data_IF_073049678019
#
_entry.id   IF_073049678019
#
_cell.length_a   1.000
_cell.length_b   1.000
_cell.length_c   1.000
_cell.angle_alpha   90.00
_cell.angle_beta   90.00
_cell.angle_gamma   90.00
#
_symmetry.space_group_name_H-M   'P 1'
#
loop_
_entity.id
_entity.type
_entity.pdbx_description
1 polymer ?
#
# COMPACT_ATOMS: atom_id res chain seq x y z
N UNK A 1 28.74 8.90 -15.30
CA UNK A 1 27.69 9.48 -15.07
C UNK A 1 27.06 10.84 -15.38
N UNK A 2 25.87 10.49 -15.93
CA UNK A 2 24.90 11.98 -16.06
C UNK A 2 24.66 12.88 -15.20
N UNK A 3 25.24 14.17 -15.18
CA UNK A 3 24.60 15.49 -13.94
C UNK A 3 23.42 15.34 -14.07
N UNK A 4 22.20 15.80 -12.79
CA UNK A 4 21.26 15.88 -12.61
C UNK A 4 21.34 17.53 -12.92
N UNK A 5 20.22 18.06 -13.57
CA UNK A 5 20.40 19.75 -14.85
C UNK A 5 19.19 19.92 -13.87
N UNK A 6 18.11 19.71 -13.13
CA UNK A 6 17.53 20.05 -12.77
C UNK A 6 16.83 19.75 -11.18
N UNK A 7 15.95 20.54 -10.66
CA UNK A 7 15.55 19.80 -9.65
C UNK A 7 14.19 20.67 -9.30
N UNK A 8 13.12 19.57 -9.29
CA UNK A 8 11.44 20.05 -9.07
C UNK A 8 11.26 19.78 -7.34
N UNK A 9 10.53 21.18 -6.52
CA UNK A 9 10.67 20.87 -5.37
C UNK A 9 9.16 21.04 -5.45
N UNK A 10 8.48 19.52 -4.99
CA UNK A 10 6.63 19.70 -4.58
C UNK A 10 6.28 19.94 -3.30
N UNK A 11 7.06 19.85 -2.07
CA UNK A 11 7.04 20.55 -0.88
C UNK A 11 8.32 20.80 -0.25
N UNK A 12 8.20 22.37 -0.08
CA UNK A 12 9.75 22.78 0.47
C UNK A 12 8.46 24.13 1.00
N UNK A 13 9.65 25.10 1.41
CA UNK A 13 9.59 26.54 1.86
C UNK A 13 9.10 26.87 0.56
N UNK A 14 9.29 27.03 -0.59
CA UNK A 14 8.96 27.33 -1.84
C UNK A 14 8.99 26.31 -2.87
N UNK A 15 7.83 25.54 -3.40
CA UNK A 15 7.82 24.55 -5.10
C UNK A 15 8.00 25.82 -5.61
N UNK A 16 8.84 24.89 -6.36
CA UNK A 16 9.15 25.24 -8.17
C UNK A 16 10.28 24.58 -7.96
N UNK A 17 11.03 24.81 -9.50
CA UNK A 17 11.78 24.27 -10.18
C UNK A 17 13.19 25.21 -10.05
N UNK A 18 14.47 24.48 -9.83
CA UNK A 18 15.41 24.76 -9.25
C UNK A 18 16.55 24.17 -10.12
N UNK A 19 17.60 24.54 -10.53
CA UNK A 19 18.84 24.04 -11.63
C UNK A 19 19.83 23.67 -11.03
N UNK A 20 19.73 23.98 -10.15
CA UNK A 20 21.32 24.03 -8.46
C UNK A 20 20.85 22.92 -7.50
N UNK A 21 21.75 21.97 -7.20
CA UNK A 21 21.47 21.24 -5.50
C UNK A 21 21.29 22.62 -4.44
N UNK A 22 22.09 23.64 -4.87
CA UNK A 22 22.07 24.44 -3.76
C UNK A 22 20.37 25.36 -3.27
N UNK A 23 20.27 25.65 -4.49
CA UNK A 23 19.17 26.40 -4.74
C UNK A 23 17.52 25.58 -3.82
N UNK A 24 18.04 23.90 -4.57
CA UNK A 24 17.15 23.23 -4.27
C UNK A 24 16.98 22.80 -2.45
N UNK A 25 18.34 22.85 -2.31
CA UNK A 25 18.42 22.01 -0.97
C UNK A 25 18.07 23.33 0.18
N UNK A 26 18.02 25.00 -0.01
CA UNK A 26 17.85 25.52 0.11
C UNK A 26 15.97 25.50 1.01
N UNK A 27 15.28 24.99 -0.14
CA UNK A 27 13.75 25.24 0.40
C UNK A 27 13.75 23.80 0.94
N UNK A 28 14.24 22.57 0.97
CA UNK A 28 13.85 21.61 1.61
C UNK A 28 14.39 21.48 3.18
N UNK A 29 15.76 21.15 3.42
CA UNK A 29 16.53 21.62 4.52
C UNK A 29 15.85 22.07 5.53
N UNK A 30 15.65 20.68 6.39
CA UNK A 30 14.64 21.32 7.59
C UNK A 30 13.21 21.32 7.57
N UNK A 31 12.21 21.26 6.16
CA UNK A 31 11.38 21.51 5.96
C UNK A 31 10.25 20.05 6.14
N UNK A 32 9.44 19.73 7.37
CA UNK A 32 8.57 18.83 7.58
C UNK A 32 7.65 18.83 6.35
N UNK A 33 8.06 16.81 6.11
CA UNK A 33 6.97 16.93 4.64
C UNK A 33 7.80 17.09 3.45
N UNK A 34 8.75 17.56 3.22
CA UNK A 34 9.74 17.51 2.39
C UNK A 34 9.65 17.16 0.97
N UNK A 35 9.79 17.31 -0.37
CA UNK A 35 9.45 16.61 -1.43
C UNK A 35 10.23 16.85 -2.69
N UNK A 36 11.25 16.65 -3.26
CA UNK A 36 11.87 17.25 -4.01
C UNK A 36 12.61 15.82 -5.29
N UNK A 37 12.81 16.04 -6.38
CA UNK A 37 13.05 15.57 -7.14
C UNK A 37 13.78 15.44 -8.52
N UNK A 38 15.58 15.29 -8.88
CA UNK A 38 16.28 15.87 -9.86
C UNK A 38 16.02 15.44 -10.95
N UNK A 39 16.46 15.46 -11.92
CA UNK A 39 16.45 15.42 -13.54
C UNK A 39 17.21 15.47 -14.36
N UNK A 40 18.05 14.83 -15.36
CA UNK A 40 18.56 14.55 -16.28
C UNK A 40 18.44 15.95 -17.48
N UNK A 41 17.33 16.34 -17.56
CA UNK A 41 16.71 17.38 -18.68
C UNK A 41 16.20 18.27 -17.87
N UNK A 42 16.04 19.76 -18.38
CA UNK A 42 14.75 20.59 -18.24
C UNK A 42 13.79 20.29 -18.51
N UNK A 43 13.89 19.81 -19.81
CA UNK A 43 12.11 19.04 -20.26
C UNK A 43 11.24 18.14 -19.20
N UNK A 44 12.19 16.98 -18.92
CA UNK A 44 11.64 16.21 -17.95
C UNK A 44 11.10 17.02 -16.37
N UNK A 45 12.09 17.66 -15.88
CA UNK A 45 11.25 18.98 -15.02
C UNK A 45 10.82 19.88 -15.11
N UNK A 46 10.42 20.00 -16.28
CA UNK A 46 9.12 21.39 -16.24
C UNK A 46 7.80 20.35 -16.52
N UNK A 47 8.15 19.38 -17.16
CA UNK A 47 6.54 18.22 -17.51
C UNK A 47 6.21 17.38 -15.60
N UNK A 48 6.92 17.33 -14.71
CA UNK A 48 7.05 16.97 -13.65
C UNK A 48 6.40 17.98 -13.05
N UNK A 49 6.43 19.54 -13.34
CA UNK A 49 6.44 20.56 -12.65
C UNK A 49 4.72 20.91 -13.22
N UNK A 50 5.09 20.97 -14.23
CA UNK A 50 3.05 21.01 -14.88
C UNK A 50 2.33 20.21 -14.71
N UNK A 51 2.34 19.02 -14.38
CA UNK A 51 1.81 17.81 -13.89
C UNK A 51 1.04 18.41 -12.55
N UNK A 52 2.78 18.29 -11.34
CA UNK A 52 2.10 18.61 -9.93
C UNK A 52 1.23 19.47 -9.86
N UNK A 53 1.66 21.06 -10.56
CA UNK A 53 0.81 22.34 -10.84
C UNK A 53 -0.89 21.62 -11.27
N UNK A 54 -0.89 21.01 -12.27
CA UNK A 54 -2.23 20.75 -12.58
C UNK A 54 -2.79 19.84 -11.71
N UNK A 55 -2.63 19.00 -11.09
CA UNK A 55 -2.61 18.22 -10.04
C UNK A 55 -3.53 19.20 -8.85
N UNK A 56 -3.03 19.77 -8.19
CA UNK A 56 -2.93 21.13 -7.41
C UNK A 56 -3.85 22.34 -7.79
N UNK A 57 -3.74 22.61 -8.52
CA UNK A 57 -5.31 23.37 -9.10
C UNK A 57 -6.41 23.03 -8.91
N UNK A 58 -6.35 21.69 -9.51
CA UNK A 58 -7.69 20.86 -9.76
C UNK A 58 -8.30 20.49 -8.02
N UNK A 59 -7.53 20.38 -6.95
CA UNK A 59 -7.32 20.22 -5.92
C UNK A 59 -8.00 21.38 -4.97
N UNK A 60 -7.51 22.69 -5.26
CA UNK A 60 -8.01 23.50 -4.73
C UNK A 60 -9.07 24.58 -5.63
N UNK A 61 -9.49 23.85 -6.34
CA UNK A 61 -10.87 24.44 -7.40
C UNK A 61 -11.85 23.42 -6.59
N UNK A 62 -12.12 22.45 -5.68
CA UNK A 62 -12.87 21.30 -4.81
C UNK A 62 -12.81 22.27 -3.84
N UNK A 63 -12.05 23.09 -3.20
CA UNK A 63 -12.29 23.31 -1.56
C UNK A 63 -13.24 24.90 -1.79
N UNK A 64 -12.91 25.32 -2.86
CA UNK A 64 -13.97 26.95 -3.17
C UNK A 64 -14.94 26.60 -3.19
N UNK A 65 -15.99 25.41 -3.74
CA UNK A 65 -17.10 25.23 -3.72
C UNK A 65 -17.77 24.63 -2.88
N UNK A 66 -17.39 24.40 -1.67
CA UNK A 66 -17.87 23.65 -0.35
C UNK A 66 -17.92 24.85 0.97
N UNK A 67 -17.43 26.37 -0.08
CA UNK A 67 -17.26 27.13 1.63
C UNK A 67 -18.82 28.19 1.05
N UNK A 68 -19.07 28.41 0.03
CA UNK A 68 -20.29 29.37 -0.55
C UNK A 68 -21.58 28.82 -0.39
N UNK A 69 -22.57 27.58 0.21
CA UNK A 69 -23.57 27.12 1.01
C UNK A 69 -24.02 27.90 1.84
N UNK A 70 -23.50 28.45 3.19
CA UNK A 70 -24.05 29.05 4.14
C UNK A 70 -23.91 30.18 4.54
N UNK A 71 -25.04 31.09 4.38
CA UNK A 71 -25.02 32.48 4.84
C UNK A 71 -25.24 33.39 3.57
N UNK A 72 -26.12 34.02 3.06
CA UNK A 72 -26.34 34.91 2.59
C UNK A 72 -27.23 35.78 3.40
N UNK A 73 -27.26 37.10 3.32
CA UNK A 73 -27.58 38.46 3.54
C UNK A 73 -26.87 39.53 3.53
N UNK A 74 -27.17 40.70 2.70
CA UNK A 74 -26.30 41.06 1.53
C UNK A 74 -25.32 42.70 2.08
N UNK A 75 -24.65 43.28 1.30
CA UNK A 75 -23.53 43.85 1.21
C UNK A 75 -24.58 45.47 1.91
N UNK A 76 -23.54 46.37 2.44
CA UNK A 76 -24.19 47.46 1.43
C UNK A 76 -22.08 48.08 1.61
N UNK A 77 -21.80 48.22 0.54
CA UNK A 77 -20.73 49.93 -0.04
C UNK A 77 -19.77 50.91 1.26
N UNK A 78 -19.01 51.36 0.56
CA UNK A 78 -18.14 52.14 1.05
C UNK A 78 -16.88 52.41 1.34
N UNK A 79 -15.81 52.50 0.77
CA UNK A 79 -14.52 53.39 1.16
C UNK A 79 -14.26 53.38 2.24
N UNK A 80 -12.43 53.31 2.12
CA UNK A 80 -11.34 53.95 2.51
C UNK A 80 -10.94 54.45 3.76
N UNK A 81 -9.51 54.70 3.66
CA UNK A 81 -8.46 55.15 4.64
C UNK A 81 -8.02 54.46 6.19
N UNK A 82 -6.94 53.92 6.02
CA UNK A 82 -6.00 54.51 6.78
C UNK A 82 -6.06 54.00 8.58
N UNK A 83 -4.47 53.75 9.26
CA UNK A 83 -3.67 54.02 10.47
C UNK A 83 -4.67 53.26 11.69
N UNK A 84 -3.47 52.83 12.25
CA UNK A 84 -2.44 52.56 13.34
C UNK A 84 -3.34 52.01 14.92
N UNK A 85 -2.54 51.60 15.56
CA UNK A 85 -2.29 52.04 17.35
C UNK A 85 -3.25 50.64 18.12
N UNK A 86 -2.20 49.89 18.52
CA UNK A 86 -2.30 49.52 19.87
C UNK A 86 -3.36 49.74 20.74
N UNK A 87 -3.80 48.38 21.77
CA UNK A 87 -3.31 48.37 22.79
C UNK A 87 -4.18 46.39 23.48
N UNK A 88 -3.30 45.78 24.29
CA UNK A 88 -3.70 45.53 25.73
C UNK A 88 -4.37 44.64 26.36
N UNK A 89 -4.23 43.65 27.22
CA UNK A 89 -4.82 43.03 28.25
C UNK A 89 -6.78 42.34 28.41
N UNK A 90 -7.06 41.15 28.52
CA UNK A 90 -6.32 40.59 29.92
C UNK A 90 -7.25 39.53 29.53
N UNK A 91 -7.01 38.17 30.41
CA UNK A 91 -7.60 37.65 31.64
C UNK A 91 -8.69 36.02 31.24
N UNK A 92 -8.90 35.67 31.83
CA UNK A 92 -9.24 34.52 32.49
C UNK A 92 -10.50 33.75 31.79
N UNK A 93 -10.36 32.11 31.95
CA UNK A 93 -10.92 31.05 32.60
C UNK A 93 -12.53 30.79 32.97
N UNK A 94 -12.70 30.39 31.87
CA UNK A 94 -14.53 29.38 32.68
C UNK A 94 -14.53 28.20 31.87
N UNK A 95 -14.85 26.83 32.71
CA UNK A 95 -14.81 25.51 32.03
C UNK A 95 -16.44 25.29 32.56
N UNK A 96 -17.29 24.64 31.37
CA UNK A 96 -18.39 23.91 31.42
C UNK A 96 -18.78 23.14 31.13
N UNK A 97 -18.87 21.74 32.00
CA UNK A 97 -19.18 20.57 31.37
C UNK A 97 -21.23 20.36 30.98
N UNK A 98 -21.20 19.58 29.85
CA UNK A 98 -22.58 19.08 30.31
C UNK A 98 -21.95 18.19 28.66
N UNK A 99 -22.25 16.69 29.07
CA UNK A 99 -23.26 16.13 28.79
C UNK A 99 -24.34 15.92 28.25
N UNK A 100 -25.40 15.24 26.97
CA UNK A 100 -26.20 14.24 26.92
C UNK A 100 -26.10 13.36 25.53
N UNK A 101 -26.08 12.09 25.64
CA UNK A 101 -27.34 11.43 25.74
C UNK A 101 -27.63 10.73 24.27
N UNK A 102 -27.83 9.21 24.32
CA UNK A 102 -28.03 8.68 22.94
C UNK A 102 -29.54 8.70 22.35
N UNK A 103 -29.87 8.28 21.28
CA UNK A 103 -31.30 8.08 20.94
C UNK A 103 -31.34 9.07 19.37
N UNK A 104 -31.59 9.00 18.20
CA UNK A 104 -32.13 7.78 17.51
C UNK A 104 -31.92 7.57 16.15
N UNK A 105 -31.84 6.16 15.97
CA UNK A 105 -31.67 5.82 14.37
C UNK A 105 -32.53 5.83 13.76
N UNK A 106 -33.18 5.69 12.30
CA UNK A 106 -33.75 6.00 11.40
C UNK A 106 -33.66 6.97 10.68
N UNK A 107 -33.76 7.63 9.62
CA UNK A 107 -33.54 6.95 8.05
C UNK A 107 -32.95 8.25 7.20
N UNK A 108 -32.60 7.65 6.15
CA UNK A 108 -32.02 8.37 4.85
C UNK A 108 -31.54 7.59 4.08
N UNK A 109 -31.92 6.41 3.24
CA UNK A 109 -31.28 6.20 1.76
C UNK A 109 -31.39 7.40 0.96
N UNK A 110 -30.61 6.86 -0.16
CA UNK A 110 -30.17 8.10 -1.45
C UNK A 110 -28.96 9.13 -0.78
N UNK A 111 -27.95 8.82 -2.00
CA UNK A 111 -27.09 9.10 -2.71
C UNK A 111 -25.44 9.70 -1.98
N UNK A 112 -25.16 8.73 -1.74
CA UNK A 112 -23.46 8.91 -1.92
C UNK A 112 -22.59 8.49 -3.08
N UNK A 113 -23.05 9.41 -4.32
CA UNK A 113 -21.89 9.17 -5.18
C UNK A 113 -20.57 9.78 -5.19
N UNK A 114 -19.53 8.29 -4.48
CA UNK A 114 -18.01 8.19 -3.85
C UNK A 114 -17.05 8.93 -5.13
N UNK A 115 -16.85 9.80 -4.51
CA UNK A 115 -15.28 10.35 -5.74
C UNK A 115 -14.08 9.80 -5.07
N UNK A 116 -13.23 8.81 -6.32
CA UNK A 116 -12.41 7.26 -6.59
C UNK A 116 -11.24 7.94 -5.32
N UNK A 117 -10.69 7.43 -4.84
CA UNK A 117 -9.56 7.70 -4.37
C UNK A 117 -8.03 7.13 -5.07
N UNK A 118 -7.04 7.92 -4.77
CA UNK A 118 -5.90 7.14 -6.16
C UNK A 118 -5.43 6.01 -5.55
N UNK A 119 -5.55 5.47 -4.60
CA UNK A 119 -5.49 4.22 -4.57
C UNK A 119 -6.38 3.26 -4.89
N UNK A 120 -7.62 3.58 -5.07
CA UNK A 120 -8.68 3.27 -5.65
C UNK A 120 -8.55 2.55 -7.11
N UNK A 121 -7.47 3.66 -7.79
CA UNK A 121 -7.35 3.70 -9.12
C UNK A 121 -6.73 2.69 -9.25
N UNK A 122 -5.52 2.19 -8.74
CA UNK A 122 -4.59 0.98 -8.77
C UNK A 122 -5.65 -0.54 -8.77
N UNK A 123 -6.58 -0.61 -8.25
CA UNK A 123 -7.68 -1.68 -8.54
C UNK A 123 -8.27 -1.77 -9.88
N UNK A 124 -7.98 -0.97 -10.82
CA UNK A 124 -8.74 -0.74 -12.30
C UNK A 124 -8.52 -1.11 -13.78
N UNK A 125 -6.98 -1.30 -13.13
CA UNK A 125 -6.15 -1.84 -14.48
C UNK A 125 -6.26 -3.63 -14.42
N UNK A 126 -7.38 -4.42 -14.48
CA UNK A 126 -7.32 -5.62 -15.16
C UNK A 126 -8.56 -5.29 -16.41
N UNK A 127 -7.30 -5.39 -17.59
CA UNK A 127 -7.89 -5.64 -18.92
C UNK A 127 -8.45 -7.32 -18.58
N UNK A 128 -9.46 -7.98 -18.23
CA UNK A 128 -9.54 -9.39 -18.66
C UNK A 128 -9.90 -9.43 -19.91
N UNK A 129 -9.20 -9.88 -20.78
CA UNK A 129 -9.17 -9.99 -21.98
C UNK A 129 -9.87 -11.35 -22.16
N UNK A 130 -11.05 -10.86 -22.66
CA UNK A 130 -11.84 -12.41 -22.93
C UNK A 130 -12.19 -13.66 -23.88
N UNK A 131 -11.03 -13.69 -24.03
CA UNK A 131 -10.08 -14.19 -25.33
C UNK A 131 -9.34 -15.15 -25.04
N UNK A 132 -9.13 -15.89 -23.78
CA UNK A 132 -7.57 -16.72 -23.64
C UNK A 132 -8.71 -18.25 -23.73
N UNK A 133 -7.54 -19.36 -24.39
CA UNK A 133 -8.42 -20.30 -23.79
C UNK A 133 -8.90 -20.81 -22.62
N UNK A 134 -9.43 -21.73 -22.55
CA UNK A 134 -9.70 -22.29 -21.24
C UNK A 134 -8.28 -22.96 -20.98
N UNK A 135 -7.48 -22.77 -19.80
CA UNK A 135 -6.40 -23.24 -19.03
C UNK A 135 -7.09 -24.47 -18.74
N UNK A 136 -5.92 -25.69 -19.06
CA UNK A 136 -6.35 -27.22 -19.04
C UNK A 136 -5.22 -27.45 -17.77
N UNK A 137 -5.63 -27.97 -17.04
CA UNK A 137 -4.63 -28.66 -15.64
C UNK A 137 -5.06 -29.69 -15.81
N UNK A 138 -3.36 -30.05 -15.02
CA UNK A 138 -3.47 -31.79 -14.96
C UNK A 138 -3.89 -32.44 -13.59
N UNK A 139 -4.32 -33.37 -13.09
CA UNK A 139 -4.93 -33.88 -12.10
C UNK A 139 -3.91 -33.36 -10.83
N UNK A 140 -2.77 -33.49 -11.19
CA UNK A 140 -1.77 -32.99 -9.97
C UNK A 140 -2.05 -31.66 -9.95
N UNK A 141 -2.14 -30.25 -10.68
CA UNK A 141 -2.37 -29.24 -10.71
C UNK A 141 -3.78 -29.28 -10.18
N UNK A 142 -4.92 -29.77 -10.36
CA UNK A 142 -6.15 -29.56 -9.73
C UNK A 142 -6.44 -30.06 -8.51
N UNK A 143 -5.56 -30.96 -8.25
CA UNK A 143 -5.03 -31.52 -6.86
C UNK A 143 -5.18 -30.13 -5.88
N UNK A 144 -3.59 -29.13 -6.18
CA UNK A 144 -3.50 -28.28 -5.66
C UNK A 144 -4.31 -26.73 -5.29
N UNK A 145 -4.99 -27.04 -6.82
CA UNK A 145 -6.52 -25.84 -6.17
C UNK A 145 -7.23 -26.27 -5.73
N UNK A 146 -7.93 -27.83 -5.46
CA UNK A 146 -8.62 -28.29 -4.41
C UNK A 146 -8.17 -27.70 -3.50
N UNK A 147 -6.91 -28.39 -2.66
CA UNK A 147 -6.73 -28.12 -1.38
C UNK A 147 -6.53 -26.49 -0.92
N UNK A 148 -6.08 -25.65 -1.83
CA UNK A 148 -6.05 -24.40 -2.00
C UNK A 148 -7.82 -23.93 -1.15
N UNK A 149 -8.81 -24.52 -2.28
CA UNK A 149 -9.78 -23.90 -1.75
C UNK A 149 -11.01 -24.36 -0.69
N UNK A 150 -9.95 -25.40 0.04
CA UNK A 150 -10.40 -26.29 0.88
C UNK A 150 -9.50 -25.23 2.23
N UNK A 151 -8.98 -24.21 1.77
CA UNK A 151 -8.53 -23.70 2.86
C UNK A 151 -7.39 -23.77 3.28
N UNK A 152 -6.63 -25.12 2.72
CA UNK A 152 -5.62 -25.68 3.71
C UNK A 152 -4.60 -24.44 2.78
N UNK A 153 -2.93 -24.44 4.22
CA UNK A 153 -1.69 -23.88 3.73
C UNK A 153 -0.83 -25.01 2.57
N UNK A 154 -1.21 -24.19 1.50
CA UNK A 154 -0.47 -25.10 0.15
C UNK A 154 1.40 -24.53 0.06
N UNK A 155 2.30 -24.92 0.36
CA UNK A 155 3.54 -25.32 -0.82
C UNK A 155 3.27 -25.77 -2.31
N UNK A 156 3.63 -24.95 -2.87
CA UNK A 156 3.32 -24.84 -4.49
C UNK A 156 5.22 -25.05 -5.25
N UNK A 157 5.47 -26.02 -5.47
CA UNK A 157 7.14 -26.32 -5.56
C UNK A 157 6.44 -27.05 -6.92
N UNK A 158 8.25 -26.84 -7.76
CA UNK A 158 7.94 -27.83 -9.15
C UNK A 158 9.00 -27.52 -9.62
N UNK A 159 9.47 -28.08 -10.75
CA UNK A 159 10.90 -27.32 -11.96
C UNK A 159 10.36 -26.16 -12.86
N UNK A 160 11.02 -25.54 -13.35
CA UNK A 160 11.14 -24.66 -14.08
C UNK A 160 10.48 -24.93 -15.47
N UNK A 161 8.88 -24.57 -16.14
CA UNK A 161 8.49 -24.84 -16.88
C UNK A 161 7.33 -25.70 -16.05
N UNK A 162 6.99 -26.17 -15.10
CA UNK A 162 5.90 -27.33 -14.64
C UNK A 162 4.23 -27.00 -14.35
N UNK A 163 4.41 -24.94 -14.97
CA UNK A 163 2.70 -24.76 -14.25
C UNK A 163 2.37 -24.07 -13.30
N UNK A 164 3.66 -23.74 -12.71
CA UNK A 164 3.33 -23.29 -11.15
C UNK A 164 2.54 -21.98 -11.26
N UNK A 165 3.15 -20.97 -11.98
CA UNK A 165 2.31 -19.73 -11.88
C UNK A 165 0.86 -20.12 -12.85
N UNK A 166 0.46 -21.37 -13.26
CA UNK A 166 -0.45 -21.19 -13.92
C UNK A 166 -1.73 -21.83 -13.44
N UNK A 167 -0.85 -22.95 -12.59
CA UNK A 167 -1.46 -23.61 -10.95
C UNK A 167 -2.35 -22.19 -10.44
N UNK A 168 -0.97 -21.46 -10.01
CA UNK A 168 -1.33 -20.21 -9.05
C UNK A 168 -2.54 -19.15 -9.56
N UNK A 169 -2.45 -18.82 -10.91
CA UNK A 169 -3.22 -17.95 -11.01
C UNK A 169 -4.92 -18.34 -11.29
N UNK A 170 -4.80 -19.72 -11.27
CA UNK A 170 -6.38 -20.42 -11.33
C UNK A 170 -6.81 -20.59 -9.89
N UNK A 171 -5.51 -20.87 -8.70
CA UNK A 171 -6.47 -20.52 -6.76
C UNK A 171 -6.95 -19.33 -6.77
N UNK A 172 -5.48 -17.98 -7.19
CA UNK A 172 -6.15 -16.85 -7.29
C UNK A 172 -7.66 -16.37 -7.77
N UNK A 173 -7.62 -16.64 -9.14
CA UNK A 173 -9.17 -16.56 -9.68
C UNK A 173 -10.26 -16.66 -8.86
N UNK A 174 -9.94 -18.78 -8.49
CA UNK A 174 -11.11 -19.16 -8.24
C UNK A 174 -11.47 -18.59 -6.45
N UNK A 175 -10.50 -18.42 -6.19
CA UNK A 175 -10.48 -17.78 -4.43
C UNK A 175 -11.21 -16.67 -4.50
N UNK A 176 -10.82 -15.61 -5.37
CA UNK A 176 -11.32 -14.24 -5.52
C UNK A 176 -12.77 -14.49 -6.27
N UNK A 177 -13.43 -15.67 -6.66
CA UNK A 177 -15.27 -15.69 -7.18
C UNK A 177 -15.78 -16.01 -6.03
N UNK A 178 -15.04 -16.59 -4.81
CA UNK A 178 -15.71 -16.89 -3.84
C UNK A 178 -15.53 -16.30 -2.55
N UNK A 179 -14.95 -14.79 -3.27
CA UNK A 179 -15.04 -13.44 -2.46
C UNK A 179 -14.11 -13.66 -1.31
N UNK A 180 -13.28 -14.50 -1.68
CA UNK A 180 -11.85 -13.97 -0.53
C UNK A 180 -11.02 -13.24 -0.98
N UNK A 181 -10.89 -11.88 -0.19
CA UNK A 181 -9.11 -11.51 -0.18
C UNK A 181 -8.06 -12.07 -0.39
N UNK A 182 -7.58 -12.33 -1.78
CA UNK A 182 -6.21 -12.75 -1.96
C UNK A 182 -5.16 -11.36 -2.14
N UNK A 183 -4.45 -12.05 -1.42
CA UNK A 183 -2.74 -10.86 -1.15
C UNK A 183 -1.62 -11.55 -2.02
N UNK A 184 -1.19 -11.52 -3.01
CA UNK A 184 -0.04 -12.02 -3.45
C UNK A 184 1.49 -10.71 -3.44
N UNK A 185 2.10 -11.65 -2.69
CA UNK A 185 3.23 -11.13 -2.25
C UNK A 185 4.47 -11.30 -2.81
N UNK A 186 5.52 -10.52 -3.56
CA UNK A 186 6.76 -11.49 -3.93
C UNK A 186 7.91 -10.97 -3.86
N UNK A 187 9.51 -11.30 -3.58
CA UNK A 187 10.42 -10.49 -2.93
C UNK A 187 10.76 -8.98 -3.81
N UNK A 188 10.23 -9.29 -5.13
CA UNK A 188 10.79 -8.14 -5.89
C UNK A 188 9.66 -8.02 -7.05
N UNK A 189 9.26 -6.44 -7.07
CA UNK A 189 8.34 -5.85 -8.02
C UNK A 189 7.89 -6.77 -9.09
N UNK A 190 8.90 -6.99 -9.90
CA UNK A 190 9.29 -7.71 -11.55
C UNK A 190 8.06 -8.82 -11.25
N UNK A 191 8.20 -10.14 -10.24
CA UNK A 191 7.89 -11.01 -9.65
C UNK A 191 6.55 -10.93 -9.14
N UNK A 192 6.06 -9.88 -8.73
CA UNK A 192 4.65 -9.45 -8.07
C UNK A 192 3.69 -9.26 -9.05
N UNK A 193 4.47 -8.43 -10.11
CA UNK A 193 3.47 -7.59 -11.23
C UNK A 193 2.35 -8.14 -12.10
N UNK A 194 2.98 -9.35 -12.14
CA UNK A 194 1.99 -10.38 -12.98
C UNK A 194 0.80 -10.59 -12.44
N UNK A 195 1.21 -10.96 -11.49
CA UNK A 195 0.22 -11.67 -10.93
C UNK A 195 -0.87 -10.47 -10.05
N UNK A 196 -0.59 -9.10 -10.19
CA UNK A 196 -1.05 -7.76 -9.64
C UNK A 196 -0.72 -7.86 -7.95
N UNK A 197 0.26 -7.90 -7.51
CA UNK A 197 0.33 -8.24 -6.49
C UNK A 197 1.50 -7.15 -6.21
N UNK A 198 2.15 -7.50 -5.25
CA UNK A 198 3.29 -6.10 -4.43
C UNK A 198 4.16 -6.72 -3.64
N UNK A 199 5.48 -6.16 -3.66
CA UNK A 199 6.39 -6.82 -3.24
C UNK A 199 6.29 -6.57 -1.76
N UNK A 200 6.57 -7.83 -0.76
CA UNK A 200 6.35 -8.44 0.92
C UNK A 200 6.89 -7.38 1.52
N UNK A 201 8.06 -6.20 1.25
CA UNK A 201 8.29 -5.25 1.85
C UNK A 201 6.74 -4.17 2.07
N UNK A 202 6.45 -3.73 0.87
CA UNK A 202 5.65 -3.18 0.72
C UNK A 202 4.14 -3.84 1.58
N UNK A 203 3.61 -5.08 1.13
CA UNK A 203 2.43 -5.71 2.33
C UNK A 203 2.82 -5.51 3.59
N UNK A 204 3.96 -5.35 4.17
CA UNK A 204 4.29 -5.04 5.53
C UNK A 204 4.73 -4.08 6.00
N UNK A 205 4.87 -2.88 4.92
CA UNK A 205 5.11 -1.54 5.32
C UNK A 205 5.92 -0.93 6.04
N UNK A 206 7.19 -2.12 5.46
CA UNK A 206 9.12 -1.76 5.46
C UNK A 206 9.46 -1.21 4.64
N UNK A 207 10.76 -0.91 5.23
CA UNK A 207 11.53 0.32 4.55
C UNK A 207 12.73 -1.09 4.20
N UNK A 208 14.06 -0.99 3.53
CA UNK A 208 15.02 -1.87 3.72
C UNK A 208 15.86 -1.85 4.77
N UNK A 209 15.50 -1.08 5.83
CA UNK A 209 16.29 -1.11 6.98
C UNK A 209 15.40 -1.30 8.42
N UNK A 210 14.06 -1.61 8.15
CA UNK A 210 13.69 -2.30 8.85
C UNK A 210 13.86 -3.52 9.79
N UNK A 211 14.25 -4.32 8.83
CA UNK A 211 14.92 -5.80 9.53
C UNK A 211 15.78 -5.66 10.43
N UNK A 212 16.30 -4.58 10.11
CA UNK A 212 17.77 -4.02 11.53
C UNK A 212 17.02 -3.78 12.26
N UNK A 213 15.83 -2.62 12.76
CA UNK A 213 15.47 -2.26 13.93
C UNK A 213 14.82 -3.53 14.89
N UNK A 214 14.65 -3.41 16.19
CA UNK A 214 14.24 -4.55 16.76
C UNK A 214 12.72 -4.52 16.70
N UNK A 215 12.05 -5.90 16.74
CA UNK A 215 10.49 -6.14 16.14
C UNK A 215 9.20 -5.37 16.99
N UNK A 216 9.79 -5.09 18.19
CA UNK A 216 8.59 -3.98 18.96
C UNK A 216 8.59 -2.96 18.49
N UNK A 217 9.85 -1.83 17.65
CA UNK A 217 9.90 -0.98 16.82
C UNK A 217 8.39 -0.87 15.37
N UNK A 218 9.03 -2.29 14.34
CA UNK A 218 8.15 -2.43 13.89
C UNK A 218 7.04 -2.82 13.66
N UNK A 219 6.35 -3.86 15.03
CA UNK A 219 5.16 -3.41 15.24
C UNK A 219 4.38 -2.78 15.61
N UNK A 220 4.76 -1.51 16.16
CA UNK A 220 4.46 -0.52 16.49
C UNK A 220 4.51 0.90 15.20
N UNK A 221 5.46 0.85 14.77
CA UNK A 221 5.58 1.92 13.30
C UNK A 221 4.65 1.54 12.40
N UNK A 222 4.45 0.28 11.97
CA UNK A 222 3.35 -0.07 10.58
C UNK A 222 2.58 0.67 10.42
N UNK A 223 2.47 1.42 9.21
CA UNK A 223 1.26 2.34 8.43
C UNK A 223 -0.25 2.21 8.84
N UNK A 224 -0.63 2.04 8.73
CA UNK A 224 -2.34 2.75 8.92
C UNK A 224 -2.60 1.61 7.94
N UNK A 225 -2.52 2.14 6.45
CA UNK A 225 -2.65 1.57 5.07
C UNK A 225 -1.63 -0.09 5.09
N UNK A 226 -0.91 -0.69 5.89
CA UNK A 226 -0.60 -1.56 5.79
C UNK A 226 -1.07 -2.33 6.82
N UNK A 227 -1.44 -1.68 7.85
CA UNK A 227 -2.52 -2.61 9.11
C UNK A 227 -3.75 -2.93 8.62
N UNK A 228 -4.37 -1.74 7.57
CA UNK A 228 -5.81 -1.86 7.09
C UNK A 228 -5.96 -3.01 5.81
N UNK A 229 -4.24 -3.05 5.09
CA UNK A 229 -4.28 -4.07 4.25
C UNK A 229 -4.60 -5.64 4.99
N UNK A 230 -3.32 -5.66 5.74
CA UNK A 230 -3.28 -7.06 6.49
C UNK A 230 -4.12 -7.68 6.41
N UNK A 231 -5.59 -6.81 7.47
CA UNK A 231 -6.48 -7.12 8.23
C UNK A 231 -7.65 -7.61 7.34
N UNK A 232 -7.63 -7.02 6.48
CA UNK A 232 -8.48 -7.38 4.90
C UNK A 232 -8.20 -8.75 4.22
N UNK A 233 -6.83 -9.12 4.26
CA UNK A 233 -6.51 -10.14 3.95
C UNK A 233 -7.22 -11.93 4.26
N UNK A 234 -7.34 -12.20 3.57
CA UNK A 234 -8.05 -14.27 3.66
C UNK A 234 -7.24 -14.86 3.30
N UNK A 235 -6.19 -14.92 2.14
CA UNK A 235 -4.88 -15.62 1.66
C UNK A 235 -3.71 -14.72 1.46
N UNK A 236 -2.94 -15.27 1.73
CA UNK A 236 -1.74 -14.77 1.57
C UNK A 236 -0.69 -15.46 0.35
N UNK A 237 -0.54 -15.23 -0.69
CA UNK A 237 0.35 -15.66 -1.54
C UNK A 237 2.00 -14.79 -1.48
N UNK A 238 2.57 -16.06 -1.09
CA UNK A 238 4.29 -15.26 -1.33
C UNK A 238 4.96 -16.18 -2.25
N UNK A 239 5.09 -15.30 -3.51
CA UNK A 239 5.66 -16.25 -4.42
C UNK A 239 7.42 -15.97 -4.65
N UNK A 240 8.13 -16.60 -5.20
CA UNK A 240 9.93 -16.54 -4.84
C UNK A 240 9.97 -17.12 -3.77
N UNK A 241 9.46 -17.65 -2.85
CA UNK A 241 9.88 -17.95 -1.36
C UNK A 241 11.26 -18.24 -1.25
N UNK A 242 11.83 -19.02 -2.35
CA UNK A 242 13.29 -19.44 -2.35
C UNK A 242 14.18 -18.38 -2.10
N UNK A 243 13.57 -17.27 -2.50
CA UNK A 243 14.69 -15.65 -2.44
C UNK A 243 13.94 -14.57 -1.26
N UNK A 244 13.27 -15.39 -0.22
CA UNK A 244 12.75 -14.57 0.36
C UNK A 244 13.46 -15.07 1.87
N UNK A 245 14.33 -14.63 2.85
CA UNK A 245 15.13 -14.66 4.01
C UNK A 245 14.02 -15.20 5.03
N UNK A 246 14.92 -15.95 5.69
CA UNK A 246 14.13 -16.59 7.06
C UNK A 246 13.63 -15.54 8.15
N UNK A 247 14.21 -14.70 8.54
CA UNK A 247 14.36 -13.45 9.29
C UNK A 247 13.19 -12.71 8.71
N UNK A 248 12.81 -12.29 7.44
CA UNK A 248 12.01 -11.75 6.82
C UNK A 248 10.35 -12.73 7.42
N UNK A 249 10.02 -13.82 7.14
CA UNK A 249 9.14 -14.78 7.02
C UNK A 249 9.10 -14.60 9.14
N UNK A 250 10.16 -14.68 9.69
CA UNK A 250 9.11 -14.72 11.02
C UNK A 250 9.11 -13.38 11.40
N UNK A 251 9.66 -12.63 11.04
CA UNK A 251 9.33 -11.01 11.61
C UNK A 251 7.92 -10.56 10.69
N UNK A 252 7.96 -10.99 9.58
CA UNK A 252 6.12 -11.14 9.06
C UNK A 252 4.86 -11.79 9.30
N UNK A 253 5.07 -13.08 10.46
CA UNK A 253 4.47 -13.75 11.10
C UNK A 253 4.09 -13.14 12.62
N UNK A 254 5.40 -12.74 13.14
CA UNK A 254 5.18 -11.89 14.36
C UNK A 254 4.52 -10.70 14.38
N UNK A 255 4.29 -10.03 13.42
CA UNK A 255 3.81 -8.69 12.43
C UNK A 255 2.21 -8.81 12.45
N UNK A 256 1.78 -10.07 12.24
CA UNK A 256 0.94 -10.58 11.43
C UNK A 256 -0.05 -10.88 12.91
N UNK A 257 0.57 -11.80 14.00
CA UNK A 257 0.15 -12.17 14.87
C UNK A 257 -0.03 -10.93 15.69
N UNK A 258 1.18 -10.30 16.10
CA UNK A 258 0.16 -8.74 16.66
C UNK A 258 -0.54 -8.04 15.84
N UNK A 259 -0.74 -7.85 15.48
CA UNK A 259 -2.08 -7.38 13.97
C UNK A 259 -3.30 -7.67 14.65
N UNK A 260 -3.58 -9.17 14.41
CA UNK A 260 -4.89 -10.09 14.53
C UNK A 260 -5.21 -10.99 16.35
N UNK A 261 -3.98 -10.04 17.17
CA UNK A 261 -3.43 -10.63 18.47
C UNK A 261 -3.86 -12.01 18.85
N UNK A 262 -3.46 -12.69 18.00
CA UNK A 262 -3.01 -14.36 17.68
C UNK A 262 -1.76 -14.85 18.33
N UNK A 263 -1.75 -15.99 18.43
CA UNK A 263 -0.49 -16.93 18.51
C UNK A 263 -0.35 -17.63 17.12
N UNK A 264 -1.46 -17.87 16.30
CA UNK A 264 -1.60 -18.66 15.25
C UNK A 264 -0.41 -18.67 14.18
N UNK A 265 0.23 -18.89 13.38
CA UNK A 265 0.88 -18.57 12.18
C UNK A 265 0.52 -17.51 11.76
N UNK A 266 1.16 -16.82 10.85
CA UNK A 266 0.31 -16.12 9.70
C UNK A 266 -0.59 -15.30 10.66
N UNK A 267 -0.68 -14.92 11.76
CA UNK A 267 -1.85 -14.00 12.57
C UNK A 267 -3.44 -14.96 12.09
N UNK A 268 -3.45 -16.60 11.78
CA UNK A 268 -4.19 -17.40 11.48
C UNK A 268 -4.92 -17.31 9.89
N UNK A 269 -3.66 -17.04 8.97
CA UNK A 269 -4.85 -16.43 7.79
C UNK A 269 -4.21 -17.81 6.85
N UNK A 270 -4.83 -18.21 6.04
CA UNK A 270 -4.13 -19.12 4.71
C UNK A 270 -3.18 -18.25 4.14
N UNK A 271 -1.94 -19.48 4.09
CA UNK A 271 -0.71 -19.00 3.68
C UNK A 271 -0.55 -20.32 2.29
N UNK A 272 -0.22 -19.39 1.04
CA UNK A 272 -0.11 -20.34 -0.05
C UNK A 272 2.05 -20.04 -0.47
N UNK A 273 2.64 -20.75 -0.53
CA UNK A 273 3.82 -20.31 -0.38
C UNK A 273 4.01 -20.90 -1.68
N UNK A 274 4.87 -20.34 -2.73
CA UNK A 274 5.10 -20.70 -4.13
C UNK A 274 6.20 -20.79 -4.63
N UNK A 275 7.71 -21.21 -5.18
CA UNK A 275 8.85 -21.28 -5.77
C UNK A 275 9.53 -22.32 -5.77
N UNK A 276 10.29 -22.45 -6.35
CA UNK A 276 11.83 -23.54 -6.82
C UNK A 276 13.05 -23.23 -5.98
N UNK A 277 13.11 -24.24 -4.94
CA UNK A 277 14.62 -23.85 -4.47
C UNK A 277 15.93 -24.71 -4.97
N UNK A 278 15.60 -25.61 -6.20
CA UNK A 278 16.62 -25.82 -7.23
C UNK A 278 17.02 -24.53 -8.44
N UNK A 279 15.89 -23.48 -8.62
CA UNK A 279 16.18 -22.68 -9.61
C UNK A 279 17.10 -21.33 -9.03
N UNK A 280 17.07 -21.17 -7.64
CA UNK A 280 17.26 -19.63 -7.27
C UNK A 280 19.02 -20.62 -6.26
N UNK A 281 19.79 -20.66 -6.84
CA UNK A 281 21.40 -21.07 -6.07
C UNK A 281 21.53 -19.69 -5.71
N UNK A 282 20.93 -19.05 -4.69
CA UNK A 282 21.51 -18.25 -3.52
C UNK A 282 21.83 -18.24 -2.11
N UNK A 283 22.66 -18.58 -1.74
CA UNK A 283 22.82 -19.02 -0.33
C UNK A 283 22.91 -20.80 -0.09
N UNK A 284 23.71 -21.72 -0.17
CA UNK A 284 23.64 -23.25 0.68
C UNK A 284 23.41 -23.45 2.18
N UNK A 285 22.58 -22.29 2.22
CA UNK A 285 22.36 -22.24 4.06
C UNK A 285 20.52 -22.27 4.26
N UNK A 286 19.79 -22.09 3.16
CA UNK A 286 18.28 -21.58 3.45
C UNK A 286 17.34 -22.31 3.82
N UNK A 287 17.85 -24.03 3.42
CA UNK A 287 16.27 -24.87 2.77
C UNK A 287 16.23 -25.85 3.73
N UNK A 288 15.19 -25.80 4.01
CA UNK A 288 13.98 -26.80 4.29
C UNK A 288 13.31 -26.32 5.85
N UNK A 289 13.11 -25.80 6.63
CA UNK A 289 12.12 -25.40 7.70
C UNK A 289 11.07 -24.35 7.91
N UNK A 290 11.41 -23.30 6.94
CA UNK A 290 10.62 -22.09 7.82
C UNK A 290 8.94 -21.91 6.89
N UNK A 291 8.97 -22.38 5.99
CA UNK A 291 7.78 -22.29 4.86
C UNK A 291 6.87 -23.81 5.75
N UNK A 292 7.42 -24.86 5.99
CA UNK A 292 6.78 -26.30 6.69
C UNK A 292 6.84 -25.97 7.52
N UNK A 293 7.38 -25.25 8.67
CA UNK A 293 6.72 -25.06 10.28
C UNK A 293 5.88 -23.94 10.58
N UNK A 294 5.58 -22.72 9.21
CA UNK A 294 4.31 -21.74 9.50
C UNK A 294 3.66 -22.25 8.49
N UNK A 295 3.25 -23.58 7.80
CA UNK A 295 1.87 -24.21 7.19
C UNK A 295 1.64 -24.89 8.39
N UNK A 296 0.58 -25.00 9.39
CA UNK A 296 -0.22 -25.19 10.09
C UNK A 296 -0.62 -26.78 10.02
N UNK A 297 -0.83 -27.18 8.87
CA UNK A 297 -1.57 -28.73 8.40
C UNK A 297 -0.83 -29.22 6.97
N UNK A 298 0.66 -29.02 7.08
CA UNK A 298 1.17 -30.29 6.28
C UNK A 298 0.78 -30.52 4.59
N UNK A 299 0.35 -29.45 3.85
CA UNK A 299 -0.12 -29.84 2.31
C UNK A 299 1.20 -29.29 1.69
N UNK A 300 2.59 -29.86 1.50
CA UNK A 300 3.65 -29.86 0.11
C UNK A 300 2.85 -30.64 -0.92
N UNK A 301 2.66 -29.65 -1.83
CA UNK A 301 2.65 -30.38 -3.53
C UNK A 301 3.61 -30.44 -4.35
N UNK A 302 4.17 -31.22 -4.66
CA UNK A 302 5.06 -30.94 -5.62
C UNK A 302 4.62 -31.27 -7.13
N UNK A 303 4.88 -30.12 -7.61
CA UNK A 303 4.26 -30.56 -9.37
C UNK A 303 5.56 -30.78 -10.65
#
# INVERSE_FOLDING_TARGET
MAKKVAYVVRAGRIPGIYFTYSECNKQVRGFSGQDYQGYFTREAAQTAWDNWQALNSARQGQLSERTTSVLGVPDPEGEDETIDSQRDEDSSNDKRKRHATLDDAEDIQHASKKIKTTADVFEQVQVESQDEPPVILTAEQQAVVDMALDNQDVFLTGAAGSGKTVTLKEIIKKLRILGKTVQVVAPTGIAALPLGGLTAYSFAGWQPDSLQKPIHCLLGDTSKFARRRIRKTDVLVIEEISMVENQFLERLNLLMQYIFQTTKPMGGKQVIFVGDFHQASLSNSCLHLAPLELCSRNAVSVL
#
